data_IF_395490914475
#
_entry.id   IF_395490914475
#
_cell.length_a   1.000
_cell.length_b   1.000
_cell.length_c   1.000
_cell.angle_alpha   90.00
_cell.angle_beta   90.00
_cell.angle_gamma   90.00
#
_symmetry.space_group_name_H-M   'P 1'
#
loop_
_entity.id
_entity.type
_entity.pdbx_description
1 polymer ?
#
# COMPACT_ATOMS: atom_id res chain seq x y z
N UNK A 1 -13.47 20.64 28.46
CA UNK A 1 -12.53 20.61 27.28
C UNK A 1 -11.41 19.23 26.89
N UNK A 2 -10.99 19.85 27.65
CA UNK A 2 -9.60 19.37 28.04
C UNK A 2 -10.10 17.30 28.53
N UNK A 3 -11.05 17.34 29.23
CA UNK A 3 -11.25 15.77 29.11
C UNK A 3 -11.70 14.85 28.18
N UNK A 4 -12.37 15.83 27.34
CA UNK A 4 -13.21 15.56 26.53
C UNK A 4 -12.06 14.83 24.94
N UNK A 5 -11.44 15.64 25.12
CA UNK A 5 -9.96 15.47 24.13
C UNK A 5 -9.58 14.79 24.73
N UNK A 6 -8.78 14.17 26.16
CA UNK A 6 -8.36 13.08 26.28
C UNK A 6 -9.30 12.03 25.88
N UNK A 7 -10.14 11.39 26.21
CA UNK A 7 -10.66 10.36 25.92
C UNK A 7 -10.70 10.13 24.25
N UNK A 8 -11.48 11.16 23.34
CA UNK A 8 -11.14 11.39 22.24
C UNK A 8 -9.85 10.40 21.49
N UNK A 9 -8.68 11.05 22.29
CA UNK A 9 -7.24 10.71 22.06
C UNK A 9 -6.73 9.53 22.39
N UNK A 10 -7.65 8.60 23.30
CA UNK A 10 -7.56 7.47 23.94
C UNK A 10 -8.10 6.51 22.66
N UNK A 11 -9.23 6.89 22.86
CA UNK A 11 -10.10 5.45 22.04
C UNK A 11 -9.83 5.88 20.48
N UNK A 12 -9.40 6.94 19.74
CA UNK A 12 -9.06 7.20 18.40
C UNK A 12 -7.60 6.11 18.31
N UNK A 13 -6.51 6.22 19.05
CA UNK A 13 -5.51 5.53 19.60
C UNK A 13 -5.26 4.07 19.29
N UNK A 14 -6.52 3.57 20.31
CA UNK A 14 -6.71 2.35 20.61
C UNK A 14 -7.73 1.42 19.22
N UNK A 15 -8.16 2.33 18.70
CA UNK A 15 -9.06 2.13 17.60
C UNK A 15 -8.15 2.12 16.22
N UNK A 16 -7.51 2.84 15.97
CA UNK A 16 -6.16 2.61 14.87
C UNK A 16 -5.08 2.03 15.15
N UNK A 17 -4.80 1.47 16.07
CA UNK A 17 -3.81 0.79 16.31
C UNK A 17 -3.44 -0.06 15.50
N UNK A 18 -3.92 -1.22 15.37
CA UNK A 18 -3.58 -2.10 14.44
C UNK A 18 -2.87 -1.61 12.93
N UNK A 19 -3.84 -0.39 12.34
CA UNK A 19 -3.25 0.41 11.23
C UNK A 19 -1.97 1.21 11.18
N UNK A 20 -1.56 1.87 12.77
CA UNK A 20 -0.45 2.19 13.02
C UNK A 20 1.12 1.32 12.84
N UNK A 21 0.40 -0.06 13.52
CA UNK A 21 1.41 -1.17 13.45
C UNK A 21 1.11 -1.68 12.13
N UNK A 22 0.40 -1.82 11.46
CA UNK A 22 0.54 -2.45 9.74
C UNK A 22 1.93 -0.97 9.01
N UNK A 23 1.37 0.04 9.35
CA UNK A 23 2.38 1.26 8.46
C UNK A 23 3.64 1.02 8.99
N UNK A 24 4.01 1.29 10.31
CA UNK A 24 5.62 1.10 11.05
C UNK A 24 6.21 -0.38 10.96
N UNK A 25 5.49 -1.51 10.58
CA UNK A 25 6.25 -2.38 10.81
C UNK A 25 6.22 -2.68 8.93
N UNK A 26 5.68 -2.42 7.82
CA UNK A 26 5.53 -1.88 6.62
C UNK A 26 6.99 -1.14 6.23
N UNK A 27 6.58 0.39 6.71
CA UNK A 27 7.49 1.30 6.21
C UNK A 27 9.03 1.02 6.91
N UNK A 28 9.04 0.05 7.95
CA UNK A 28 10.64 -0.40 8.24
C UNK A 28 10.86 -1.32 6.97
N UNK A 29 9.78 -2.61 6.92
CA UNK A 29 10.43 -3.15 5.96
C UNK A 29 11.31 -2.51 4.58
N UNK A 30 9.83 -1.58 4.15
CA UNK A 30 10.86 -0.38 3.38
C UNK A 30 11.94 -0.12 3.15
N UNK A 31 12.21 0.51 4.71
CA UNK A 31 13.73 0.71 4.80
C UNK A 31 14.68 -0.07 4.62
N UNK A 32 14.34 -1.62 5.12
CA UNK A 32 15.40 -2.35 5.05
C UNK A 32 15.38 -2.75 3.45
N UNK A 33 14.77 -2.56 2.38
CA UNK A 33 14.71 -2.80 0.94
C UNK A 33 13.86 -3.82 1.30
N UNK A 34 13.34 -4.26 1.51
CA UNK A 34 11.60 -5.33 1.27
C UNK A 34 11.00 -4.79 0.43
N UNK A 35 10.41 -4.93 -0.31
CA UNK A 35 9.46 -5.30 -1.61
C UNK A 35 8.48 -5.79 -1.97
N UNK A 36 7.02 -5.61 -2.49
CA UNK A 36 6.09 -6.29 -2.57
C UNK A 36 6.11 -7.71 -3.10
N UNK A 37 7.26 -7.75 -3.76
CA UNK A 37 7.50 -9.58 -4.46
C UNK A 37 8.45 -9.93 -3.44
N UNK A 38 8.92 -9.13 -2.30
CA UNK A 38 10.16 -9.85 -1.60
C UNK A 38 9.91 -11.41 -1.07
N UNK A 39 10.50 -12.45 -1.65
CA UNK A 39 9.96 -13.43 -1.15
C UNK A 39 8.64 -14.11 -1.68
N UNK A 40 8.30 -13.78 -3.28
CA UNK A 40 7.01 -14.19 -4.32
C UNK A 40 7.49 -15.32 -4.72
N UNK A 41 6.45 -16.41 -4.95
CA UNK A 41 7.09 -17.47 -5.77
C UNK A 41 5.94 -16.85 -7.03
N UNK A 42 7.21 -16.88 -8.20
CA UNK A 42 7.09 -16.34 -9.48
C UNK A 42 7.11 -16.80 -10.25
N UNK A 43 6.23 -17.25 -11.48
CA UNK A 43 5.99 -17.87 -12.56
C UNK A 43 6.10 -17.28 -14.09
N UNK A 44 6.26 -17.05 -15.06
CA UNK A 44 6.77 -16.81 -16.03
C UNK A 44 6.47 -17.99 -17.69
N UNK A 45 5.67 -16.78 -18.22
CA UNK A 45 5.70 -17.78 -20.09
C UNK A 45 5.62 -16.17 -20.71
N UNK A 46 7.26 -16.99 -21.72
CA UNK A 46 7.02 -16.14 -22.60
C UNK A 46 6.25 -16.42 -24.21
N UNK A 47 5.32 -15.81 -24.74
CA UNK A 47 4.78 -16.33 -25.72
C UNK A 47 5.41 -15.30 -27.15
N UNK A 48 5.80 -15.74 -28.19
CA UNK A 48 5.58 -15.45 -29.56
C UNK A 48 4.32 -14.85 -30.03
N UNK A 49 3.96 -14.05 -28.93
CA UNK A 49 2.43 -13.72 -29.75
C UNK A 49 1.93 -12.66 -29.21
N UNK A 50 1.02 -11.81 -30.33
CA UNK A 50 0.94 -10.56 -30.14
C UNK A 50 -0.78 -10.58 -29.98
N UNK A 51 -1.21 -9.94 -29.01
CA UNK A 51 -2.36 -10.05 -28.31
C UNK A 51 -3.21 -8.59 -28.55
N UNK A 52 -3.80 -8.55 -29.34
CA UNK A 52 -5.31 -7.45 -29.43
C UNK A 52 -5.87 -7.09 -27.59
N UNK A 53 -5.94 -6.01 -27.23
CA UNK A 53 -6.85 -5.81 -26.00
C UNK A 53 -7.96 -6.11 -25.32
N UNK A 54 -8.73 -6.20 -26.46
CA UNK A 54 -9.88 -7.03 -26.48
C UNK A 54 -9.49 -8.56 -25.95
N UNK A 55 -9.07 -9.19 -27.16
CA UNK A 55 -8.76 -10.34 -26.56
C UNK A 55 -7.57 -11.37 -25.54
N UNK A 56 -7.10 -10.20 -24.90
CA UNK A 56 -6.34 -10.31 -23.79
C UNK A 56 -6.99 -11.25 -22.56
N UNK A 57 -8.28 -10.95 -22.23
CA UNK A 57 -8.94 -11.49 -21.31
C UNK A 57 -9.00 -13.08 -21.42
N UNK A 58 -9.80 -13.76 -22.11
CA UNK A 58 -10.43 -15.08 -22.89
C UNK A 58 -8.85 -15.67 -23.09
N UNK A 59 -8.01 -15.08 -23.91
CA UNK A 59 -6.89 -15.71 -24.35
C UNK A 59 -6.28 -16.32 -22.83
N UNK A 60 -6.05 -15.10 -21.45
CA UNK A 60 -5.36 -15.59 -20.31
C UNK A 60 -6.55 -16.63 -19.58
N UNK A 61 -7.89 -16.53 -19.80
CA UNK A 61 -8.82 -17.65 -19.20
C UNK A 61 -8.36 -18.84 -19.89
N UNK A 62 -8.07 -19.13 -21.15
CA UNK A 62 -7.80 -20.53 -21.57
C UNK A 62 -6.30 -20.56 -21.22
N UNK A 63 -5.36 -19.57 -21.35
CA UNK A 63 -4.37 -19.98 -20.94
C UNK A 63 -3.72 -20.83 -19.91
N UNK A 64 -4.80 -20.32 -18.40
CA UNK A 64 -4.55 -20.63 -17.26
C UNK A 64 -5.57 -22.27 -16.94
N UNK A 65 -6.14 -22.28 -17.83
CA UNK A 65 -7.04 -23.89 -18.07
C UNK A 65 -5.82 -24.77 -18.58
N UNK A 66 -5.33 -24.46 -19.79
CA UNK A 66 -4.59 -25.16 -20.13
C UNK A 66 -3.40 -25.59 -19.60
N UNK A 67 -2.81 -24.91 -19.04
CA UNK A 67 -1.51 -24.84 -18.18
C UNK A 67 -1.70 -25.51 -16.58
N UNK A 68 -3.32 -25.38 -16.03
CA UNK A 68 -3.28 -25.86 -14.95
C UNK A 68 -3.07 -25.03 -13.78
N UNK A 69 -2.83 -23.46 -13.74
CA UNK A 69 -2.52 -22.59 -13.37
C UNK A 69 -3.77 -22.58 -12.26
N UNK A 70 -3.28 -21.73 -10.82
CA UNK A 70 -4.59 -21.85 -9.86
C UNK A 70 -5.55 -20.46 -10.46
N UNK A 71 -6.65 -20.51 -10.63
CA UNK A 71 -7.52 -19.18 -11.19
C UNK A 71 -7.48 -18.59 -9.89
N UNK A 72 -7.03 -17.36 -10.14
CA UNK A 72 -7.32 -16.15 -8.78
C UNK A 72 -8.92 -16.27 -8.52
N UNK A 73 -9.36 -15.95 -7.00
CA UNK A 73 -10.63 -15.48 -6.81
C UNK A 73 -11.69 -14.59 -7.04
N UNK A 74 -10.43 -13.53 -7.35
CA UNK A 74 -11.11 -12.00 -8.48
C UNK A 74 -10.64 -12.21 -9.81
N UNK A 75 -11.71 -12.05 -10.35
CA UNK A 75 -11.29 -12.49 -12.29
C UNK A 75 -11.42 -10.71 -12.93
N UNK A 76 -12.27 -9.80 -12.28
CA UNK A 76 -12.24 -8.40 -12.49
C UNK A 76 -10.87 -8.03 -12.96
N UNK A 77 -10.62 -7.96 -14.59
CA UNK A 77 -9.67 -7.05 -15.14
C UNK A 77 -9.22 -5.54 -14.65
N UNK A 78 -8.01 -5.79 -14.17
CA UNK A 78 -7.45 -3.94 -13.86
C UNK A 78 -6.27 -4.24 -14.61
N UNK A 79 -6.52 -2.61 -15.70
CA UNK A 79 -4.84 -2.45 -16.38
C UNK A 79 -4.24 -1.37 -15.50
N UNK A 80 -3.22 -1.68 -15.76
CA UNK A 80 -1.81 -0.98 -15.04
C UNK A 80 -0.40 -0.91 -15.95
N UNK A 81 -0.33 0.24 -16.46
CA UNK A 81 0.45 0.66 -17.10
C UNK A 81 0.48 -0.55 -18.77
N UNK A 82 -0.57 -0.95 -19.12
CA UNK A 82 -0.70 -1.70 -20.08
C UNK A 82 -0.72 -2.71 -20.15
N UNK A 83 -0.93 -3.51 -18.82
CA UNK A 83 -0.42 -4.71 -18.46
C UNK A 83 -1.91 -5.07 -17.78
N UNK A 84 -2.84 -5.86 -18.31
CA UNK A 84 -3.99 -6.63 -18.00
C UNK A 84 -3.50 -7.59 -16.60
N UNK A 85 -4.26 -7.34 -15.22
CA UNK A 85 -4.01 -8.09 -14.23
C UNK A 85 -5.34 -8.40 -13.43
N UNK A 86 -5.20 -9.67 -13.27
CA UNK A 86 -6.30 -10.32 -12.78
C UNK A 86 -5.95 -10.81 -11.26
N UNK A 87 -6.90 -10.89 -10.55
CA UNK A 87 -6.42 -11.81 -8.58
C UNK A 87 -6.08 -10.80 -7.63
N UNK A 88 -5.69 -10.49 -6.51
CA UNK A 88 -5.86 -10.26 -5.43
C UNK A 88 -4.37 -9.43 -5.28
N UNK A 89 -4.14 -8.96 -4.01
CA UNK A 89 -2.72 -9.05 -3.64
C UNK A 89 -1.93 -9.84 -3.14
N UNK A 90 -2.38 -10.76 -2.88
CA UNK A 90 -2.06 -12.18 -2.64
C UNK A 90 -1.35 -13.07 -4.03
N UNK A 91 -2.75 -12.93 -4.64
CA UNK A 91 -1.76 -13.58 -5.62
C UNK A 91 -2.43 -13.22 -7.43
N UNK A 92 -1.93 -12.45 -8.14
CA UNK A 92 -2.27 -12.15 -9.09
C UNK A 92 -1.63 -12.72 -10.43
N UNK A 93 -2.21 -12.61 -11.62
CA UNK A 93 -1.19 -13.17 -13.08
C UNK A 93 -1.71 -11.53 -13.65
N UNK A 94 -0.34 -11.03 -14.10
CA UNK A 94 -0.10 -10.11 -15.17
C UNK A 94 -0.13 -10.95 -16.33
N UNK A 95 -0.46 -10.40 -17.48
CA UNK A 95 -0.40 -10.35 -19.25
C UNK A 95 -0.07 -8.99 -19.78
N UNK A 96 0.93 -8.80 -19.88
CA UNK A 96 1.77 -7.72 -20.84
C UNK A 96 1.89 -8.28 -22.13
N UNK A 97 1.65 -6.94 -22.98
CA UNK A 97 2.09 -7.49 -24.51
C UNK A 97 3.17 -6.34 -25.04
N UNK A 98 4.35 -6.75 -25.65
CA UNK A 98 4.90 -5.67 -25.79
C UNK A 98 5.23 -5.81 -27.27
N UNK A 99 5.01 -5.27 -28.81
CA UNK A 99 5.35 -5.38 -29.95
C UNK A 99 5.34 -7.39 -30.21
N UNK A 100 5.50 -7.88 -30.80
CA UNK A 100 4.95 -9.26 -30.74
C UNK A 100 4.95 -10.19 -29.96
N UNK A 101 5.16 -10.25 -28.38
CA UNK A 101 5.84 -10.85 -27.57
C UNK A 101 4.52 -10.22 -26.48
N UNK A 102 3.88 -11.58 -25.86
CA UNK A 102 3.30 -11.62 -24.96
C UNK A 102 3.96 -12.04 -23.75
N UNK A 103 4.05 -11.72 -22.28
CA UNK A 103 4.26 -12.01 -21.18
C UNK A 103 3.05 -12.20 -19.93
N UNK A 104 3.39 -13.31 -19.93
CA UNK A 104 2.40 -13.78 -18.58
C UNK A 104 3.14 -13.87 -17.14
N UNK A 105 2.71 -13.61 -16.25
CA UNK A 105 3.46 -13.86 -15.43
C UNK A 105 2.47 -13.71 -14.24
N UNK A 106 2.50 -14.80 -13.00
CA UNK A 106 2.03 -15.35 -11.96
C UNK A 106 2.82 -14.98 -11.10
N UNK A 107 2.08 -14.49 -9.80
CA UNK A 107 2.69 -13.61 -8.57
C UNK A 107 2.15 -14.11 -6.71
N UNK A 108 2.51 -15.09 -6.29
CA UNK A 108 2.17 -15.33 -5.46
C UNK A 108 3.08 -15.09 -4.18
N UNK A 109 2.07 -13.75 -3.43
CA UNK A 109 2.75 -12.98 -2.30
C UNK A 109 2.43 -13.48 -1.11
N UNK A 110 3.82 -13.96 0.21
CA UNK A 110 3.69 -13.81 1.31
C UNK A 110 3.02 -12.93 1.98
N UNK A 111 3.21 -13.07 3.35
CA UNK A 111 2.53 -11.91 4.10
C UNK A 111 3.20 -10.55 4.38
N UNK A 112 4.40 -10.60 4.05
CA UNK A 112 5.04 -9.39 3.63
C UNK A 112 5.15 -8.61 2.80
N UNK A 113 4.83 -9.50 1.89
CA UNK A 113 4.24 -8.78 0.15
C UNK A 113 3.07 -8.17 0.34
N UNK A 114 1.77 -8.89 0.81
CA UNK A 114 0.61 -8.62 1.37
C UNK A 114 0.52 -7.05 1.77
N UNK A 115 1.23 -7.31 3.52
CA UNK A 115 1.41 -5.84 3.83
C UNK A 115 2.37 -4.56 3.05
N UNK A 116 3.00 -4.69 2.41
CA UNK A 116 3.77 -4.08 1.49
C UNK A 116 2.57 -3.24 0.53
N UNK A 117 1.80 -4.00 0.05
CA UNK A 117 0.32 -3.70 -1.02
C UNK A 117 -0.35 -2.76 -0.43
N UNK A 118 -0.57 -3.47 0.92
CA UNK A 118 -1.32 -2.37 1.84
C UNK A 118 -1.13 -1.12 2.59
N UNK A 119 0.31 -1.12 2.61
CA UNK A 119 0.85 0.36 2.76
C UNK A 119 0.75 1.19 1.71
N UNK A 120 1.24 0.28 0.52
CA UNK A 120 0.98 1.38 -0.76
C UNK A 120 -0.47 1.59 -1.44
N UNK A 121 -1.10 1.18 -0.59
CA UNK A 121 -2.70 1.56 -0.98
C UNK A 121 -3.59 0.73 -2.59
N UNK A 122 -2.08 -0.48 -2.58
CA UNK A 122 -2.33 -1.36 -3.87
C UNK A 122 -3.52 -2.49 -3.35
N UNK A 123 -4.64 -1.81 -3.24
CA UNK A 123 -5.84 -3.21 -2.52
C UNK A 123 -7.32 -2.78 -2.62
N UNK A 124 -8.10 -3.27 -3.03
CA UNK A 124 -9.45 -2.65 -2.89
C UNK A 124 -9.87 -1.69 -2.15
N UNK A 125 -11.25 -0.90 -2.86
CA UNK A 125 -11.46 0.32 -2.60
C UNK A 125 -12.22 0.39 -0.93
N UNK A 126 -12.45 -0.73 -0.53
CA UNK A 126 -12.65 -1.04 1.26
C UNK A 126 -11.86 -0.55 1.76
N UNK A 127 -10.25 -0.64 1.66
CA UNK A 127 -9.39 -0.53 1.90
C UNK A 127 -8.31 0.51 2.00
N UNK A 128 -8.78 1.42 0.85
CA UNK A 128 -8.28 2.62 0.61
C UNK A 128 -9.63 4.23 1.15
N UNK A 129 -10.47 3.55 1.23
CA UNK A 129 -11.43 4.48 2.29
C UNK A 129 -11.59 3.95 3.85
N UNK A 130 -11.01 2.99 4.27
CA UNK A 130 -10.34 3.03 5.52
C UNK A 130 -9.08 3.79 5.58
N UNK A 131 -7.91 3.71 4.92
CA UNK A 131 -6.86 4.43 4.65
C UNK A 131 -7.24 5.89 5.09
N UNK A 132 -8.10 6.42 4.01
CA UNK A 132 -8.44 7.99 3.74
C UNK A 132 -9.22 8.72 5.31
N UNK A 133 -10.04 7.65 5.90
CA UNK A 133 -10.29 8.06 7.52
C UNK A 133 -9.46 7.84 8.25
N UNK A 134 -8.45 6.89 8.04
CA UNK A 134 -7.16 6.95 9.30
C UNK A 134 -6.08 8.09 8.85
N UNK A 135 -6.21 8.84 7.57
CA UNK A 135 -5.66 9.98 7.52
C UNK A 135 -6.12 11.23 8.05
N UNK A 136 -7.37 11.37 7.60
CA UNK A 136 -8.11 12.35 8.75
C UNK A 136 -7.87 12.53 10.18
N UNK A 137 -8.16 11.14 10.64
CA UNK A 137 -7.62 10.71 11.81
C UNK A 137 -6.72 10.98 12.66
N UNK A 138 -5.54 11.12 11.97
CA UNK A 138 -4.29 11.46 12.16
C UNK A 138 -4.10 13.11 12.52
N UNK A 139 -4.38 13.60 11.88
CA UNK A 139 -4.46 14.70 11.01
C UNK A 139 -5.04 15.80 12.59
N UNK A 140 -6.79 15.19 12.85
CA UNK A 140 -6.99 15.46 13.64
C UNK A 140 -6.24 15.20 15.33
N UNK A 141 -5.91 14.49 15.41
CA UNK A 141 -4.95 13.62 16.45
C UNK A 141 -4.10 14.74 16.87
N UNK A 142 -3.05 14.91 15.59
CA UNK A 142 -1.92 16.04 15.81
C UNK A 142 -2.59 17.09 16.14
N UNK A 143 -3.72 17.70 15.53
CA UNK A 143 -4.01 19.04 16.27
C UNK A 143 -4.79 19.18 17.64
N UNK A 144 -5.32 18.04 18.15
CA UNK A 144 -5.95 17.63 19.15
C UNK A 144 -4.43 17.88 20.18
N UNK A 145 -3.82 17.16 20.16
CA UNK A 145 -2.52 16.78 21.15
C UNK A 145 -1.92 18.27 21.10
N UNK A 146 -1.69 19.20 19.93
CA UNK A 146 -1.13 20.02 19.69
C UNK A 146 -1.79 21.38 20.28
N UNK A 147 -3.15 21.34 20.58
CA UNK A 147 -4.21 22.34 21.32
C UNK A 147 -3.75 21.83 22.89
N UNK A 148 -3.91 20.78 23.09
CA UNK A 148 -3.86 20.15 24.37
C UNK A 148 -2.63 20.97 25.23
N UNK A 149 -1.40 20.73 24.50
CA UNK A 149 0.03 21.32 24.53
C UNK A 149 -0.16 22.63 24.81
N UNK A 150 -0.47 23.08 23.95
CA UNK A 150 -1.04 24.95 23.52
C UNK A 150 -1.81 25.29 24.93
N UNK A 151 -2.24 25.07 25.26
CA UNK A 151 -3.12 25.26 26.52
C UNK A 151 -2.37 25.29 27.39
N UNK A 152 -1.30 24.17 27.84
CA UNK A 152 -0.55 24.56 28.91
C UNK A 152 1.18 24.90 28.78
N UNK A 153 1.89 24.56 27.85
CA UNK A 153 2.57 25.36 28.05
C UNK A 153 3.28 25.47 26.06
N UNK A 154 2.88 27.00 26.33
CA UNK A 154 3.04 27.58 24.54
C UNK A 154 4.41 27.73 24.17
N UNK A 155 5.24 28.32 25.11
CA UNK A 155 6.86 28.14 24.91
C UNK A 155 7.37 26.74 24.82
N UNK A 156 6.91 25.86 25.55
CA UNK A 156 7.85 24.84 25.36
C UNK A 156 7.13 23.61 23.64
N UNK A 157 5.94 23.99 23.45
CA UNK A 157 5.42 23.66 22.30
C UNK A 157 6.28 24.05 21.04
N UNK A 158 6.50 25.88 21.11
CA UNK A 158 7.16 25.83 19.85
C UNK A 158 8.27 25.66 20.20
N UNK A 159 9.25 25.84 20.96
CA UNK A 159 10.74 25.24 20.84
C UNK A 159 10.61 23.76 20.50
N UNK A 160 9.51 22.76 20.92
CA UNK A 160 9.76 21.55 20.34
C UNK A 160 9.10 21.76 19.00
N UNK A 161 8.01 22.26 18.17
CA UNK A 161 7.92 22.09 16.71
C UNK A 161 9.45 23.11 15.76
N UNK A 162 10.08 24.04 17.02
CA UNK A 162 11.38 24.70 15.56
C UNK A 162 12.02 23.68 15.52
N UNK A 163 12.60 22.82 16.94
CA UNK A 163 13.47 21.51 17.00
C UNK A 163 13.33 20.59 15.44
N UNK A 164 11.97 20.14 15.75
CA UNK A 164 11.33 19.18 14.73
C UNK A 164 11.70 19.63 13.42
N UNK A 165 11.51 20.54 13.37
CA UNK A 165 10.99 21.50 11.97
C UNK A 165 12.76 21.73 11.70
N UNK A 166 14.00 21.98 11.82
CA UNK A 166 15.09 22.10 11.92
C UNK A 166 15.53 20.99 11.50
N UNK A 167 15.15 19.23 12.69
CA UNK A 167 15.84 18.46 12.17
C UNK A 167 14.98 17.57 11.08
N UNK A 168 14.13 17.96 10.69
CA UNK A 168 13.51 17.83 9.38
C UNK A 168 13.83 18.29 8.52
N UNK A 169 13.92 19.89 8.23
CA UNK A 169 14.14 20.42 6.65
C UNK A 169 16.09 19.92 6.38
N UNK A 170 16.56 19.66 8.06
CA UNK A 170 18.08 19.35 7.65
C UNK A 170 18.11 18.23 7.11
N UNK A 171 17.55 17.34 7.45
CA UNK A 171 17.62 15.81 6.79
C UNK A 171 17.34 15.96 5.43
N UNK A 172 16.09 16.54 5.02
CA UNK A 172 15.70 16.74 3.11
C UNK A 172 16.62 17.78 2.73
N UNK A 173 17.44 18.57 3.41
CA UNK A 173 18.64 19.06 2.58
C UNK A 173 20.18 18.02 2.67
N UNK A 174 20.14 17.44 3.50
CA UNK A 174 21.29 16.71 3.36
C UNK A 174 20.96 15.47 2.24
N UNK A 175 19.45 14.98 2.29
CA UNK A 175 19.43 14.34 1.36
C UNK A 175 19.05 14.05 -0.01
N UNK A 176 19.47 15.23 -0.21
CA UNK A 176 19.02 15.84 -1.71
C UNK A 176 20.48 16.38 -2.28
#
# INVERSE_FOLDING_TARGET
MVAMMRYFHIYATTFFFPLVLLFAVSGLSLLFGVCQDTGATIKEWVLEKSLKKEERLDFLKDFIKENHIAMPKKIEPREHRGALIIGTPLYEINLETKGDQTKIKTIERGFLGALIMLHKAKVGIVFKVLLGIFCVFLLLFYLSAFLMVAFKDTKRMFISVLIGSVVFFGAIYWSL
#
